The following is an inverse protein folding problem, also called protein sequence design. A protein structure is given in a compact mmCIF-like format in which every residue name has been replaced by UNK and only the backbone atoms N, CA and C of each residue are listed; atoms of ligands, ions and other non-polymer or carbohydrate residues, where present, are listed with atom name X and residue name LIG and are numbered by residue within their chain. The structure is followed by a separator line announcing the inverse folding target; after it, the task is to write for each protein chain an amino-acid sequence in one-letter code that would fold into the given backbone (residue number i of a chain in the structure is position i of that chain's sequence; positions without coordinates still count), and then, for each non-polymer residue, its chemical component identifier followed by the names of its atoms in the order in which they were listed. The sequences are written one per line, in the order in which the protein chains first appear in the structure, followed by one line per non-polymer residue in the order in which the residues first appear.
data_IF_252473528077
#
_entry.id   IF_252473528077
#
_cell.length_a   1.000
_cell.length_b   1.000
_cell.length_c   1.000
_cell.angle_alpha   90.00
_cell.angle_beta   90.00
_cell.angle_gamma   90.00
#
_symmetry.space_group_name_H-M   'P 1'
#
loop_
_entity.id
_entity.type
_entity.pdbx_description
1 polymer ?
#
# COMPACT_ATOMS: atom_id res chain seq x y z
N UNK A 1 10.06 -6.82 14.69
CA UNK A 1 8.74 -6.11 13.54
C UNK A 1 9.35 -6.31 12.21
N UNK A 2 8.56 -7.00 11.81
CA UNK A 2 8.50 -7.25 10.24
C UNK A 2 7.86 -6.54 9.37
N UNK A 3 8.62 -6.31 8.33
CA UNK A 3 8.27 -5.11 7.09
C UNK A 3 7.80 -5.67 5.98
N UNK A 4 6.99 -5.57 5.15
CA UNK A 4 6.61 -5.71 3.85
C UNK A 4 6.38 -4.55 2.92
N UNK A 5 7.02 -4.14 1.56
CA UNK A 5 6.81 -3.15 1.16
C UNK A 5 5.80 -3.81 -0.25
N UNK A 6 4.70 -3.28 -0.33
CA UNK A 6 3.59 -3.62 -1.39
C UNK A 6 3.73 -2.71 -2.73
N UNK A 7 3.63 -3.81 -3.37
CA UNK A 7 3.88 -2.54 -5.30
C UNK A 7 3.09 -3.39 -5.74
N UNK A 8 2.84 -2.07 -7.01
CA UNK A 8 1.36 -2.27 -8.21
C UNK A 8 2.33 -2.43 -9.43
N UNK A 9 2.18 -3.23 -10.44
CA UNK A 9 2.80 -2.61 -11.28
C UNK A 9 2.08 -1.72 -12.58
N UNK A 10 2.00 -1.04 -13.16
CA UNK A 10 1.14 0.16 -14.07
C UNK A 10 2.30 0.86 -15.25
N UNK A 11 1.58 0.53 -16.56
CA UNK A 11 2.41 0.87 -17.29
C UNK A 11 4.04 0.73 -17.72
N UNK A 12 4.61 -0.39 -17.04
CA UNK A 12 5.89 -1.09 -17.12
C UNK A 12 6.43 -0.63 -15.93
N UNK A 13 6.37 0.17 -14.73
CA UNK A 13 6.98 0.95 -13.42
C UNK A 13 6.76 0.11 -12.90
N UNK A 14 6.95 0.10 -11.50
CA UNK A 14 6.59 -0.26 -10.24
C UNK A 14 6.25 0.86 -9.39
N UNK A 15 4.86 0.90 -8.80
CA UNK A 15 4.41 2.32 -8.19
C UNK A 15 4.82 1.54 -6.55
N UNK A 16 5.23 2.08 -5.68
CA UNK A 16 4.93 1.89 -4.20
C UNK A 16 3.39 2.05 -3.95
N UNK A 17 2.55 1.22 -3.33
CA UNK A 17 1.20 1.55 -2.99
C UNK A 17 1.45 1.94 -1.50
N UNK A 18 2.22 1.05 -0.29
CA UNK A 18 1.94 1.01 1.06
C UNK A 18 3.14 0.18 1.47
N UNK A 19 2.71 -0.59 3.12
CA UNK A 19 3.89 -1.20 3.38
C UNK A 19 2.82 -1.58 4.63
N UNK A 20 3.09 -3.34 4.57
CA UNK A 20 2.18 -4.28 5.98
C UNK A 20 3.41 -4.17 6.95
N UNK A 21 2.87 -3.77 7.63
CA UNK A 21 3.96 -4.34 8.73
C UNK A 21 3.45 -5.24 10.42
N UNK A 22 3.73 -5.57 10.90
CA UNK A 22 3.85 -6.80 11.65
C UNK A 22 4.34 -6.42 13.02
N UNK A 23 4.03 -6.54 14.10
CA UNK A 23 4.56 -6.03 15.11
C UNK A 23 3.29 -6.23 16.39
N UNK A 24 4.17 -7.10 17.24
CA UNK A 24 3.11 -7.39 18.53
C UNK A 24 2.04 -8.49 18.40
N UNK A 25 2.02 -9.26 17.01
CA UNK A 25 0.96 -10.44 16.82
C UNK A 25 -0.40 -9.56 15.94
N UNK A 26 -0.19 -8.19 15.67
CA UNK A 26 -1.16 -7.46 14.70
C UNK A 26 -0.47 -7.12 13.40
N UNK A 27 -1.46 -7.11 12.14
CA UNK A 27 -1.19 -6.76 10.76
C UNK A 27 -1.54 -5.40 10.71
N UNK A 28 -1.00 -4.60 10.42
CA UNK A 28 -1.61 -3.14 10.13
C UNK A 28 -0.91 -3.04 8.43
N UNK A 29 -1.85 -2.25 7.44
CA UNK A 29 -1.41 -1.61 6.32
C UNK A 29 -1.41 -0.21 5.79
N UNK A 30 -0.54 -0.02 5.62
CA UNK A 30 -0.79 2.06 5.51
C UNK A 30 -0.53 2.12 4.23
N UNK A 31 -1.44 2.47 3.13
CA UNK A 31 -0.80 3.54 2.08
C UNK A 31 0.58 4.36 2.15
N UNK A 32 1.06 4.54 0.52
CA UNK A 32 1.80 5.33 0.76
C UNK A 32 1.89 6.92 0.50
N UNK A 33 2.17 8.41 0.92
CA UNK A 33 1.63 8.98 0.64
C UNK A 33 1.48 9.55 -1.04
N UNK A 34 2.86 8.87 -1.40
CA UNK A 34 2.96 8.93 -2.51
C UNK A 34 2.00 8.65 -3.56
N UNK A 35 1.15 7.14 -3.07
CA UNK A 35 0.56 6.70 -4.09
C UNK A 35 -1.19 7.26 -3.53
N UNK A 36 -1.71 7.99 -2.40
CA UNK A 36 -2.70 8.39 -2.37
C UNK A 36 -3.02 9.56 -3.22
N UNK A 37 -1.73 10.35 -3.05
CA UNK A 37 -1.75 11.48 -4.24
C UNK A 37 -2.09 11.39 -5.76
N UNK A 38 -1.93 10.28 -6.06
CA UNK A 38 -1.57 9.55 -7.71
C UNK A 38 -3.25 9.54 -8.13
N UNK A 39 -3.36 10.40 -9.23
CA UNK A 39 -4.58 10.19 -9.84
C UNK A 39 -5.39 9.17 -10.00
N UNK A 40 -4.21 7.85 -10.45
CA UNK A 40 -3.99 6.60 -11.02
C UNK A 40 -4.57 5.72 -9.64
N UNK A 41 -4.45 6.26 -7.96
CA UNK A 41 -4.17 5.02 -6.93
C UNK A 41 -5.98 4.73 -7.01
N UNK A 42 -5.92 2.98 -6.50
CA UNK A 42 -6.88 2.54 -6.83
C UNK A 42 -6.96 1.67 -4.96
N UNK A 43 -7.69 1.41 -4.54
CA UNK A 43 -7.25 0.38 -3.18
C UNK A 43 -6.85 -0.96 -3.69
N UNK A 44 -6.18 -1.30 -2.80
CA UNK A 44 -5.97 -3.11 -3.23
C UNK A 44 -7.01 -3.58 -2.72
N UNK A 45 -8.12 -3.67 -2.04
CA UNK A 45 -8.89 -4.10 -1.78
C UNK A 45 -10.35 -2.92 -1.17
N UNK A 46 -11.37 -3.51 -1.41
CA UNK A 46 -12.52 -2.96 -0.83
C UNK A 46 -12.73 -2.83 0.26
N UNK A 47 -12.18 -3.57 0.92
CA UNK A 47 -12.06 -3.71 2.54
C UNK A 47 -11.21 -2.71 3.07
N UNK A 48 -10.01 -2.18 2.52
CA UNK A 48 -8.96 -1.34 2.78
C UNK A 48 -9.06 0.03 1.51
N UNK A 49 -10.31 0.27 1.76
CA UNK A 49 -10.10 2.04 0.94
C UNK A 49 -8.99 2.96 0.92
N UNK A 50 -8.99 3.78 0.02
CA UNK A 50 -8.08 5.03 0.26
C UNK A 50 -8.85 5.78 1.32
N UNK A 51 -8.11 5.89 2.06
CA UNK A 51 -8.17 7.24 3.06
C UNK A 51 -7.76 8.29 3.08
#
# INVERSE_FOLDING_TARGET
MSVLYTFREWESTYQLVGVVTFSQGELQFSYADSYLSSATARPISLSLPLH
#
